data_IF_173446230745
#
_entry.id   IF_173446230745
#
_cell.length_a   1.000
_cell.length_b   1.000
_cell.length_c   1.000
_cell.angle_alpha   90.00
_cell.angle_beta   90.00
_cell.angle_gamma   90.00
#
_symmetry.space_group_name_H-M   'P 1'
#
loop_
_entity.id
_entity.type
_entity.pdbx_description
1 polymer ?
#
# COMPACT_ATOMS: atom_id res chain seq x y z
N UNK A 1 11.38 20.36 -56.25
CA UNK A 1 11.32 19.26 -55.55
C UNK A 1 12.71 18.88 -55.19
N UNK A 2 12.81 19.29 -53.69
CA UNK A 2 13.77 18.32 -53.13
C UNK A 2 13.84 18.00 -52.53
N UNK A 3 14.37 16.67 -51.93
CA UNK A 3 13.64 15.70 -50.86
C UNK A 3 14.81 16.00 -49.53
N UNK A 4 14.06 15.95 -48.41
CA UNK A 4 15.00 16.13 -47.54
C UNK A 4 14.93 15.07 -46.69
N UNK A 5 15.47 13.76 -46.48
CA UNK A 5 15.55 12.70 -46.16
C UNK A 5 16.52 13.11 -44.67
N UNK A 6 15.52 12.39 -43.50
CA UNK A 6 16.13 12.71 -41.95
C UNK A 6 16.94 11.16 -41.63
N UNK A 7 18.18 11.82 -41.69
CA UNK A 7 19.86 11.15 -41.07
C UNK A 7 19.15 9.97 -40.16
N UNK A 8 18.73 8.97 -39.96
CA UNK A 8 18.54 8.10 -38.40
C UNK A 8 19.82 8.23 -37.57
N UNK A 9 20.21 8.37 -36.79
CA UNK A 9 21.64 8.60 -35.73
C UNK A 9 20.96 6.84 -34.86
N UNK A 10 21.84 6.32 -34.31
CA UNK A 10 21.82 5.01 -33.82
C UNK A 10 20.97 5.20 -32.44
N UNK A 11 20.54 5.25 -31.97
CA UNK A 11 19.58 5.22 -30.21
C UNK A 11 21.38 4.11 -29.68
N UNK A 12 22.14 5.16 -29.14
CA UNK A 12 23.00 4.27 -28.26
C UNK A 12 22.53 3.78 -27.05
N UNK A 13 22.31 3.09 -25.80
CA UNK A 13 21.52 2.50 -24.75
C UNK A 13 22.14 3.12 -23.77
N UNK A 14 21.27 4.14 -23.42
CA UNK A 14 22.18 4.86 -21.90
C UNK A 14 22.69 3.91 -21.25
N UNK A 15 24.50 4.08 -21.10
CA UNK A 15 24.49 3.30 -19.36
C UNK A 15 24.53 4.79 -18.80
N UNK A 16 24.00 4.70 -17.52
CA UNK A 16 23.87 6.02 -16.87
C UNK A 16 25.13 5.56 -15.54
N UNK A 17 26.39 6.24 -15.84
CA UNK A 17 27.75 6.21 -15.69
C UNK A 17 27.74 7.67 -14.68
N UNK A 18 26.64 7.75 -13.30
CA UNK A 18 26.88 8.27 -11.88
C UNK A 18 26.46 7.38 -10.81
N UNK A 19 27.69 7.65 -9.92
CA UNK A 19 28.27 6.82 -8.61
C UNK A 19 28.77 5.37 -8.97
N UNK A 20 29.96 5.41 -8.62
CA UNK A 20 30.14 3.44 -8.17
C UNK A 20 29.72 3.06 -7.32
N UNK A 21 28.68 2.45 -7.37
CA UNK A 21 28.02 1.75 -6.56
C UNK A 21 27.55 0.30 -8.09
N UNK A 22 28.24 -0.54 -7.98
CA UNK A 22 28.33 -2.00 -8.99
C UNK A 22 27.60 -2.35 -8.92
N UNK A 23 26.03 -2.35 -8.56
CA UNK A 23 24.63 -2.94 -8.26
C UNK A 23 24.09 -2.56 -9.32
N UNK A 24 23.25 -3.48 -10.18
CA UNK A 24 21.69 -3.04 -11.13
C UNK A 24 20.73 -2.32 -10.77
N UNK A 25 20.49 -0.62 -10.70
CA UNK A 25 19.65 -0.19 -10.10
C UNK A 25 18.42 -0.89 -10.83
N UNK A 26 17.59 -1.85 -10.12
CA UNK A 26 16.70 -2.02 -9.83
C UNK A 26 15.44 -1.09 -9.23
N UNK A 27 15.71 0.67 -9.99
CA UNK A 27 14.93 1.49 -9.44
C UNK A 27 13.46 2.03 -10.18
N UNK A 28 12.48 0.44 -10.25
CA UNK A 28 11.63 0.60 -11.30
C UNK A 28 10.17 -0.04 -10.40
N UNK A 29 10.30 -0.45 -9.67
CA UNK A 29 9.36 -1.69 -8.69
C UNK A 29 7.90 -0.33 -8.53
N UNK A 30 7.75 0.47 -8.07
CA UNK A 30 6.76 1.30 -7.30
C UNK A 30 5.86 2.30 -8.21
N UNK A 31 6.10 2.57 -9.54
CA UNK A 31 5.55 3.44 -10.11
C UNK A 31 4.12 2.65 -10.76
N UNK A 32 3.97 1.94 -11.44
CA UNK A 32 2.99 1.18 -12.08
C UNK A 32 1.76 0.47 -11.09
N UNK A 33 2.16 0.24 -9.97
CA UNK A 33 1.24 -0.68 -9.01
C UNK A 33 0.43 0.34 -8.65
N UNK A 34 0.18 1.32 -8.35
CA UNK A 34 -0.18 2.46 -7.64
C UNK A 34 -1.53 2.55 -8.02
N UNK A 35 -1.97 2.70 -9.61
CA UNK A 35 -2.79 3.14 -9.92
C UNK A 35 -4.16 2.38 -10.12
N UNK A 36 -4.20 1.49 -9.71
CA UNK A 36 -5.68 0.79 -10.40
C UNK A 36 -6.43 0.36 -8.95
N UNK A 37 -6.16 0.58 -7.63
CA UNK A 37 -7.10 0.58 -6.71
C UNK A 37 -7.96 2.32 -6.18
N UNK A 38 -7.27 2.82 -6.19
CA UNK A 38 -8.22 4.79 -6.14
C UNK A 38 -9.27 4.99 -6.53
N UNK A 39 -9.45 4.51 -7.89
CA UNK A 39 -10.37 4.71 -8.44
C UNK A 39 -11.51 3.82 -8.63
N UNK A 40 -11.43 2.57 -8.13
CA UNK A 40 -12.76 1.86 -8.15
C UNK A 40 -13.24 1.06 -6.77
N UNK A 41 -13.63 1.64 -5.78
CA UNK A 41 -14.13 0.62 -4.86
C UNK A 41 -15.03 -0.12 -5.21
N UNK A 42 -15.09 -0.93 -6.08
CA UNK A 42 -15.50 -2.05 -6.56
C UNK A 42 -14.76 -3.84 -6.30
N UNK A 43 -15.76 -4.35 -5.83
CA UNK A 43 -15.17 -5.72 -5.29
C UNK A 43 -15.18 -7.00 -6.22
N UNK A 44 -15.17 -6.18 -7.45
CA UNK A 44 -14.91 -7.25 -8.63
C UNK A 44 -13.47 -7.18 -9.19
N UNK A 45 -12.85 -8.37 -9.65
CA UNK A 45 -12.07 -9.09 -10.02
C UNK A 45 -11.68 -8.12 -11.40
N UNK A 46 -10.96 -7.25 -11.07
CA UNK A 46 -10.55 -6.29 -12.22
C UNK A 46 -9.37 -7.36 -13.58
N UNK A 47 -10.49 -7.65 -14.40
CA UNK A 47 -9.61 -8.46 -15.34
C UNK A 47 -8.55 -7.70 -16.36
N UNK A 48 -7.79 -8.30 -16.99
CA UNK A 48 -6.82 -7.09 -17.90
C UNK A 48 -7.54 -6.59 -19.12
N UNK A 49 -8.89 -6.65 -19.38
CA UNK A 49 -9.64 -5.14 -19.77
C UNK A 49 -9.89 -4.01 -19.45
N UNK A 50 -10.72 -4.11 -18.14
CA UNK A 50 -10.92 -2.76 -17.73
C UNK A 50 -10.11 -1.90 -17.06
N UNK A 51 -8.66 -2.72 -16.84
CA UNK A 51 -7.40 -1.70 -16.08
C UNK A 51 -7.15 -0.69 -18.02
N UNK A 52 -7.13 -0.88 -18.98
CA UNK A 52 -7.33 -0.02 -19.75
C UNK A 52 -7.79 0.96 -20.09
N UNK A 53 -8.83 1.88 -19.37
CA UNK A 53 -8.98 2.95 -19.83
C UNK A 53 -8.19 4.02 -18.31
N UNK A 54 -8.41 3.45 -17.48
CA UNK A 54 -7.34 4.68 -16.46
C UNK A 54 -5.69 4.84 -16.79
N UNK A 55 -5.48 3.22 -16.91
CA UNK A 55 -3.87 3.22 -16.88
C UNK A 55 -3.56 3.79 -18.42
N UNK A 56 -3.98 3.31 -19.04
CA UNK A 56 -3.43 3.67 -20.46
C UNK A 56 -2.80 5.36 -20.31
N UNK A 57 -3.65 5.99 -20.88
CA UNK A 57 -2.91 7.53 -20.33
C UNK A 57 -1.58 7.46 -19.45
N UNK A 58 -1.93 7.02 -18.30
CA UNK A 58 -0.53 6.84 -17.37
C UNK A 58 0.97 6.10 -18.57
N UNK A 59 0.55 4.90 -19.07
CA UNK A 59 1.41 4.54 -19.91
C UNK A 59 1.93 5.06 -21.07
N UNK A 60 1.12 5.84 -21.67
CA UNK A 60 1.03 6.44 -22.58
C UNK A 60 2.19 7.50 -22.39
N UNK A 61 1.84 8.27 -21.48
CA UNK A 61 2.70 9.14 -20.92
C UNK A 61 3.99 9.10 -20.69
N UNK A 62 4.27 8.10 -20.00
CA UNK A 62 5.96 7.07 -20.06
C UNK A 62 6.52 7.15 -21.42
N UNK A 63 5.85 6.31 -22.20
CA UNK A 63 6.15 6.14 -23.27
C UNK A 63 6.64 7.53 -24.28
N UNK A 64 5.43 8.76 -24.16
CA UNK A 64 5.68 10.08 -24.98
C UNK A 64 7.11 10.52 -24.39
N UNK A 65 7.49 10.19 -23.06
CA UNK A 65 8.84 10.86 -22.38
C UNK A 65 9.62 9.87 -23.12
N UNK A 66 10.07 8.85 -23.30
CA UNK A 66 10.74 7.78 -23.64
C UNK A 66 11.45 7.22 -22.39
N UNK A 67 10.30 7.00 -21.27
CA UNK A 67 11.02 6.51 -19.95
C UNK A 67 10.06 5.17 -20.10
N UNK A 68 11.10 3.80 -20.24
CA UNK A 68 10.89 2.53 -20.55
C UNK A 68 11.00 2.38 -18.75
N UNK A 69 9.96 1.28 -18.51
CA UNK A 69 10.42 0.29 -17.35
C UNK A 69 10.64 -0.80 -17.59
N UNK A 70 11.57 -1.26 -16.48
CA UNK A 70 12.24 -2.84 -16.86
C UNK A 70 11.10 -3.90 -16.17
N UNK A 71 10.62 -3.40 -15.45
CA UNK A 71 9.69 -4.35 -14.55
C UNK A 71 8.20 -3.44 -14.41
N UNK A 72 7.07 -4.36 -14.55
CA UNK A 72 5.75 -3.82 -14.63
C UNK A 72 4.77 -4.48 -15.49
N UNK A 73 3.78 -3.39 -15.08
CA UNK A 73 2.70 -4.24 -17.08
C UNK A 73 3.22 -4.29 -17.65
N UNK A 74 2.31 -5.11 -18.40
CA UNK A 74 3.01 -5.27 -19.93
C UNK A 74 4.30 -5.92 -19.94
N UNK A 75 5.26 -5.70 -19.54
CA UNK A 75 6.83 -6.08 -19.65
C UNK A 75 6.35 -7.17 -18.99
N UNK A 76 6.04 -7.52 -17.60
CA UNK A 76 6.10 -8.42 -17.07
C UNK A 76 7.47 -8.13 -15.55
N UNK A 77 8.34 -8.88 -15.19
CA UNK A 77 9.05 -9.26 -14.46
C UNK A 77 9.20 -10.62 -13.16
N UNK A 78 10.23 -10.73 -12.72
CA UNK A 78 10.65 -11.65 -11.69
C UNK A 78 9.60 -11.58 -10.18
N UNK A 79 8.75 -10.02 -10.12
CA UNK A 79 8.18 -9.74 -9.21
C UNK A 79 6.79 -9.72 -9.27
N UNK A 80 6.43 -10.07 -10.30
CA UNK A 80 4.87 -10.40 -10.72
C UNK A 80 4.11 -11.11 -9.83
N UNK A 81 2.95 -10.87 -9.66
CA UNK A 81 2.20 -9.59 -10.78
C UNK A 81 1.85 -8.68 -10.15
N UNK A 82 2.16 -7.00 -11.31
CA UNK A 82 2.57 -6.20 -10.79
C UNK A 82 0.65 -5.28 -10.84
N UNK A 83 0.30 -5.63 -10.71
CA UNK A 83 -1.79 -5.55 -10.41
C UNK A 83 -1.86 -5.64 -8.82
N UNK A 84 -1.91 -5.06 -7.57
CA UNK A 84 -2.16 -5.22 -6.86
C UNK A 84 -3.62 -6.03 -6.63
N UNK A 85 -4.99 -5.51 -7.47
CA UNK A 85 -5.60 -6.97 -7.49
C UNK A 85 -5.46 -8.31 -7.73
N UNK A 86 -4.63 -8.68 -7.97
CA UNK A 86 -3.98 -9.85 -8.40
C UNK A 86 -2.95 -10.43 -7.14
N UNK A 87 -2.66 -9.80 -6.10
CA UNK A 87 -2.16 -9.89 -4.96
C UNK A 87 -2.99 -10.58 -3.80
N UNK A 88 -3.79 -10.37 -3.66
CA UNK A 88 -4.84 -10.55 -2.03
C UNK A 88 -4.17 -11.76 -1.61
N UNK A 89 -3.80 -12.86 -2.35
CA UNK A 89 -3.05 -14.23 -1.66
C UNK A 89 -2.00 -13.83 -0.52
N UNK A 90 -1.34 -12.61 -1.05
CA UNK A 90 0.09 -11.95 -0.39
C UNK A 90 -0.03 -11.06 0.66
N UNK A 91 -1.72 -10.76 0.30
CA UNK A 91 -1.73 -9.42 1.69
C UNK A 91 -2.64 -10.25 2.75
N UNK A 92 -3.34 -11.24 2.47
CA UNK A 92 -3.72 -12.53 3.52
C UNK A 92 -2.85 -12.94 4.11
N UNK A 93 -1.74 -13.44 3.83
CA UNK A 93 -0.93 -14.49 4.23
C UNK A 93 -0.08 -13.04 5.12
N UNK A 94 0.13 -12.23 4.82
CA UNK A 94 0.87 -11.35 5.77
C UNK A 94 0.26 -10.63 6.42
N UNK A 95 -1.79 -10.12 6.32
CA UNK A 95 -2.01 -9.91 7.74
C UNK A 95 -2.79 -11.01 8.40
N UNK A 96 -2.45 -12.36 8.17
CA UNK A 96 -2.68 -13.58 9.57
C UNK A 96 -1.10 -13.75 9.81
N UNK A 97 -0.16 -13.59 9.45
CA UNK A 97 0.73 -13.38 9.92
C UNK A 97 1.29 -12.31 11.15
N UNK A 98 1.18 -10.88 10.76
CA UNK A 98 0.56 -9.98 11.80
C UNK A 98 -0.18 -10.09 12.69
N UNK A 99 -1.56 -11.04 12.36
CA UNK A 99 -2.38 -11.67 13.72
C UNK A 99 -1.78 -12.18 14.56
N UNK A 100 -1.13 -13.08 14.02
CA UNK A 100 -0.09 -14.39 15.01
C UNK A 100 0.78 -13.53 15.51
N UNK A 101 1.12 -12.48 15.44
CA UNK A 101 2.14 -11.80 16.12
C UNK A 101 1.52 -11.05 16.84
N UNK A 102 0.64 -10.61 17.45
CA UNK A 102 -0.19 -9.60 18.12
C UNK A 102 -0.17 -8.17 17.94
N UNK A 103 0.71 -7.93 16.33
CA UNK A 103 0.73 -6.56 15.83
C UNK A 103 -0.22 -6.04 15.31
N UNK A 104 -1.47 -6.90 14.89
CA UNK A 104 -2.76 -5.94 14.17
C UNK A 104 -4.07 -7.10 15.45
N UNK A 105 -5.12 -6.18 14.94
CA UNK A 105 -6.15 -6.86 15.92
C UNK A 105 -7.22 -6.46 15.30
N UNK A 106 -8.30 -7.76 15.58
CA UNK A 106 -9.71 -7.61 14.70
C UNK A 106 -10.74 -6.22 15.70
N UNK A 107 -10.75 -5.42 15.01
CA UNK A 107 -12.01 -4.16 15.84
C UNK A 107 -13.45 -4.64 15.58
N UNK A 108 -14.28 -4.64 16.21
CA UNK A 108 -16.05 -4.92 16.35
C UNK A 108 -16.24 -3.66 16.29
N UNK A 109 -16.10 -2.51 16.53
CA UNK A 109 -16.50 -1.24 16.72
C UNK A 109 -17.66 -1.09 15.73
N UNK A 110 -19.13 -0.90 16.07
CA UNK A 110 -19.51 -0.47 14.70
C UNK A 110 -19.21 1.07 14.47
N UNK A 111 -19.93 1.39 13.01
CA UNK A 111 -19.90 3.47 12.99
C UNK A 111 -20.48 4.29 13.57
N UNK A 112 -21.41 3.75 14.31
CA UNK A 112 -22.14 4.23 15.25
C UNK A 112 -21.11 4.39 16.75
N UNK A 113 -20.57 3.52 16.94
CA UNK A 113 -20.10 3.38 18.32
C UNK A 113 -18.66 4.69 17.84
N UNK A 114 -17.89 4.36 16.64
CA UNK A 114 -16.67 5.41 16.53
C UNK A 114 -16.94 6.83 16.05
N UNK A 115 -18.51 6.97 15.76
CA UNK A 115 -18.47 8.64 15.88
C UNK A 115 -19.26 9.29 17.09
N UNK A 116 -19.62 8.14 17.45
CA UNK A 116 -19.78 8.70 19.37
C UNK A 116 -18.65 8.94 20.16
N UNK A 117 -17.61 8.00 19.92
CA UNK A 117 -16.18 8.17 20.65
C UNK A 117 -15.66 9.39 19.86
N UNK A 118 -16.03 9.51 18.62
CA UNK A 118 -15.05 11.03 17.85
C UNK A 118 -15.80 12.17 18.57
N UNK A 119 -17.10 12.32 19.00
CA UNK A 119 -17.45 13.61 19.21
C UNK A 119 -17.39 13.85 20.86
N UNK A 120 -17.07 12.33 21.75
CA UNK A 120 -16.46 12.54 22.53
C UNK A 120 -15.55 13.09 22.59
N UNK A 121 -14.32 12.98 21.87
CA UNK A 121 -13.23 13.25 21.94
C UNK A 121 -12.78 14.71 21.50
N UNK A 122 -13.99 15.21 20.42
CA UNK A 122 -13.58 16.62 20.27
C UNK A 122 -14.73 17.45 20.80
N UNK A 123 -15.97 16.79 21.87
CA UNK A 123 -16.11 17.73 22.95
C UNK A 123 -14.95 17.97 24.32
N UNK A 124 -13.72 16.88 24.28
CA UNK A 124 -12.55 17.41 25.26
C UNK A 124 -11.73 18.21 24.41
N UNK A 125 -11.97 18.25 23.07
CA UNK A 125 -10.13 18.76 22.68
C UNK A 125 -9.47 17.97 22.34
N UNK A 126 -9.79 16.84 22.74
CA UNK A 126 -8.46 15.56 22.46
C UNK A 126 -8.86 14.96 21.30
N UNK A 127 -7.19 14.68 20.27
CA UNK A 127 -7.54 13.83 19.84
C UNK A 127 -7.77 12.24 19.55
N UNK A 128 -8.72 12.56 18.41
CA UNK A 128 -9.60 11.16 18.65
C UNK A 128 -8.48 9.53 18.18
N UNK A 129 -7.67 8.99 18.66
CA UNK A 129 -6.71 8.09 18.71
C UNK A 129 -7.74 6.79 18.17
N UNK A 130 -8.69 6.29 18.37
CA UNK A 130 -9.92 5.27 18.70
C UNK A 130 -9.44 4.57 19.61
N UNK A 131 -10.43 3.73 20.17
CA UNK A 131 -10.89 3.23 20.96
C UNK A 131 -10.47 2.02 21.66
N UNK A 132 -9.90 1.02 20.69
CA UNK A 132 -9.12 0.06 21.18
C UNK A 132 -9.76 -0.82 22.25
N UNK A 133 -11.00 -0.59 21.80
CA UNK A 133 -11.86 -1.66 23.17
C UNK A 133 -11.91 -3.46 23.08
N UNK A 134 -11.54 -3.66 21.40
CA UNK A 134 -11.64 -4.87 21.04
C UNK A 134 -10.34 -5.57 21.38
N UNK A 135 -9.46 -4.83 21.68
CA UNK A 135 -8.16 -4.91 22.04
C UNK A 135 -8.01 -6.07 24.29
N UNK A 136 -9.76 -5.57 24.54
CA UNK A 136 -9.87 -5.93 26.06
C UNK A 136 -10.35 -7.59 25.95
N UNK A 137 -10.69 -7.94 24.53
CA UNK A 137 -11.57 -8.64 24.26
C UNK A 137 -10.79 -10.76 24.57
N UNK A 138 -11.49 -11.09 24.90
CA UNK A 138 -10.76 -12.85 25.28
C UNK A 138 -10.36 -13.23 24.07
N UNK A 139 -9.43 -14.03 23.64
CA UNK A 139 -9.40 -15.10 22.53
C UNK A 139 -10.24 -15.69 21.73
N UNK A 140 -11.08 -16.22 22.93
CA UNK A 140 -12.47 -17.09 22.72
C UNK A 140 -14.25 -16.06 22.48
N UNK A 141 -13.89 -15.07 23.07
CA UNK A 141 -14.60 -14.21 22.22
C UNK A 141 -14.90 -13.49 20.84
N UNK A 142 -13.49 -13.28 20.78
CA UNK A 142 -13.04 -12.96 19.27
C UNK A 142 -13.24 -13.98 18.62
N UNK A 143 -13.12 -15.28 18.67
CA UNK A 143 -13.23 -16.51 17.66
C UNK A 143 -15.15 -16.31 17.76
N UNK A 144 -15.71 -16.34 18.60
CA UNK A 144 -16.97 -16.08 18.85
C UNK A 144 -18.12 -15.65 17.77
N UNK A 145 -16.92 -13.82 17.88
CA UNK A 145 -17.91 -13.51 17.33
C UNK A 145 -17.39 -13.14 15.65
N UNK A 146 -16.45 -13.95 15.27
CA UNK A 146 -16.05 -14.25 13.83
C UNK A 146 -16.68 -15.27 13.20
N UNK A 147 -16.91 -16.04 14.11
CA UNK A 147 -18.03 -17.48 14.09
C UNK A 147 -19.42 -17.20 13.72
N UNK A 148 -19.80 -16.09 14.40
CA UNK A 148 -21.23 -15.33 14.60
C UNK A 148 -21.49 -14.61 13.24
N UNK A 149 -20.23 -14.38 12.00
CA UNK A 149 -20.19 -13.83 11.48
C UNK A 149 -20.10 -11.98 11.69
N UNK A 150 -19.83 -11.37 12.67
CA UNK A 150 -19.84 -10.38 13.28
C UNK A 150 -19.24 -9.58 12.55
N UNK A 151 -19.32 -7.92 11.48
CA UNK A 151 -18.48 -7.08 10.79
C UNK A 151 -17.38 -6.92 11.39
N UNK A 152 -16.25 -6.82 11.00
CA UNK A 152 -15.49 -6.78 11.84
C UNK A 152 -14.31 -5.81 10.77
N UNK A 153 -13.11 -5.21 10.93
CA UNK A 153 -12.04 -4.47 10.78
C UNK A 153 -10.59 -5.10 10.94
N UNK A 154 -9.52 -5.17 10.30
CA UNK A 154 -8.16 -5.35 11.05
C UNK A 154 -7.51 -3.97 11.14
N UNK A 155 -7.47 -3.91 12.31
CA UNK A 155 -6.06 -2.43 12.68
C UNK A 155 -5.39 -3.09 13.02
N UNK A 156 -3.83 -1.99 12.55
CA UNK A 156 -2.90 -2.27 12.92
C UNK A 156 -2.92 -1.27 14.56
N UNK A 157 -1.83 -2.15 15.50
CA UNK A 157 -1.37 -1.98 16.75
C UNK A 157 -0.64 -0.92 17.20
N UNK A 158 -0.41 0.66 17.04
CA UNK A 158 0.89 1.55 16.98
C UNK A 158 1.10 1.78 18.65
N UNK A 159 2.24 0.85 18.63
CA UNK A 159 2.85 1.45 20.29
C UNK A 159 3.17 2.50 20.67
N UNK A 160 1.59 3.22 21.47
CA UNK A 160 1.76 4.37 22.05
C UNK A 160 2.85 4.63 23.04
N UNK A 161 3.41 4.07 23.52
CA UNK A 161 4.68 4.49 24.17
C UNK A 161 5.78 4.76 23.69
N UNK A 162 6.13 4.82 22.04
CA UNK A 162 7.16 5.03 21.65
C UNK A 162 7.02 6.36 20.46
N UNK A 163 8.32 6.88 20.32
CA UNK A 163 8.79 7.33 19.00
C UNK A 163 8.69 6.78 17.62
N UNK A 164 8.55 7.20 16.43
CA UNK A 164 8.49 6.67 15.22
C UNK A 164 9.44 7.86 14.54
N UNK A 165 10.90 7.09 14.40
CA UNK A 165 11.84 8.28 13.76
C UNK A 165 12.04 7.80 12.44
N UNK A 166 12.07 8.33 11.23
CA UNK A 166 12.37 7.97 9.82
C UNK A 166 13.82 9.16 9.24
N UNK A 167 14.34 8.71 8.83
CA UNK A 167 15.72 8.89 8.39
C UNK A 167 15.06 9.25 6.58
N UNK A 168 14.85 10.62 6.24
CA UNK A 168 13.86 10.44 4.99
C UNK A 168 15.38 11.63 4.49
N UNK A 169 16.00 11.30 2.41
CA UNK A 169 16.81 11.49 1.84
C UNK A 169 16.55 12.85 2.02
N UNK A 170 15.72 13.51 1.72
CA UNK A 170 15.31 15.14 1.59
C UNK A 170 15.25 15.76 2.85
N UNK A 171 14.61 15.85 3.82
CA UNK A 171 13.74 16.15 4.95
C UNK A 171 14.85 15.74 6.47
N UNK A 172 15.89 14.79 6.07
CA UNK A 172 16.84 14.48 6.75
C UNK A 172 15.88 13.42 7.93
N UNK A 173 16.68 13.39 9.07
CA UNK A 173 15.88 12.98 10.77
C UNK A 173 13.96 13.18 10.70
N UNK A 174 12.88 12.80 10.68
CA UNK A 174 11.86 12.87 11.29
C UNK A 174 11.42 11.90 12.41
N UNK A 175 11.16 12.38 13.20
CA UNK A 175 10.45 12.12 14.70
C UNK A 175 9.08 12.51 14.70
N UNK A 176 8.03 11.50 14.87
CA UNK A 176 6.49 11.50 15.49
C UNK A 176 6.55 10.62 16.95
N UNK A 177 5.77 11.78 17.84
CA UNK A 177 4.88 10.61 18.91
C UNK A 177 4.01 9.79 18.79
N UNK A 178 4.48 8.27 18.45
CA UNK A 178 3.42 7.51 18.77
C UNK A 178 2.27 7.14 19.24
N UNK A 179 2.39 8.27 20.50
CA UNK A 179 0.88 8.29 21.19
C UNK A 179 0.07 9.44 20.35
N UNK A 180 0.20 9.97 19.18
CA UNK A 180 -0.45 10.79 19.03
C UNK A 180 -1.29 10.42 17.57
N UNK A 181 -0.25 8.64 17.05
CA UNK A 181 -0.74 7.87 15.66
C UNK A 181 -2.11 7.09 15.98
N UNK A 182 -3.08 7.34 15.28
CA UNK A 182 -4.26 6.56 15.55
C UNK A 182 -4.01 4.87 14.86
N UNK A 183 -5.17 4.29 15.34
CA UNK A 183 -4.72 2.93 14.86
C UNK A 183 -5.42 2.57 13.50
N UNK A 184 -4.06 2.66 12.32
CA UNK A 184 -4.86 2.44 11.01
C UNK A 184 -6.02 1.28 10.49
N UNK A 185 -6.72 1.33 9.90
CA UNK A 185 -7.22 -0.05 9.11
C UNK A 185 -6.67 -0.94 8.32
N UNK A 186 -6.25 -1.58 8.40
CA UNK A 186 -4.89 -2.12 6.87
C UNK A 186 -5.95 -3.29 6.54
N UNK A 187 -7.20 -3.78 6.90
CA UNK A 187 -7.90 -5.31 6.08
C UNK A 187 -9.33 -4.97 6.27
N UNK A 188 -10.35 -4.74 5.46
CA UNK A 188 -11.90 -4.56 5.80
C UNK A 188 -11.83 -6.45 6.16
N UNK A 189 -13.31 -6.54 6.72
CA UNK A 189 -13.98 -7.78 7.24
C UNK A 189 -14.04 -8.84 6.19
N UNK A 190 -14.29 -8.22 4.66
CA UNK A 190 -14.42 -9.19 3.37
C UNK A 190 -12.31 -9.78 3.30
N UNK A 191 -11.70 -9.05 3.89
CA UNK A 191 -10.52 -9.31 3.52
C UNK A 191 -9.54 -8.79 2.22
N UNK A 192 -10.23 -8.08 1.67
CA UNK A 192 -9.32 -6.94 1.06
C UNK A 192 -8.57 -5.95 1.80
N UNK A 193 -7.48 -5.92 1.27
CA UNK A 193 -5.98 -4.96 2.15
C UNK A 193 -6.66 -3.39 1.71
N UNK A 194 -6.09 -2.07 2.76
CA UNK A 194 -6.22 -1.01 1.90
C UNK A 194 -4.86 -0.72 1.43
N UNK A 195 -4.68 0.42 0.88
CA UNK A 195 -4.14 1.35 -0.15
C UNK A 195 -2.18 1.17 1.03
N UNK A 196 -2.55 1.55 2.48
CA UNK A 196 -1.37 1.49 2.95
C UNK A 196 -0.51 0.18 3.32
N UNK A 197 -1.03 -0.87 3.71
CA UNK A 197 -1.19 -2.13 4.10
C UNK A 197 -0.33 -2.39 2.22
N UNK A 198 -1.58 -2.79 1.58
CA UNK A 198 -0.64 -3.40 0.08
C UNK A 198 0.43 -2.87 -0.12
N UNK A 199 0.49 -1.32 0.02
CA UNK A 199 2.19 -0.51 -0.71
C UNK A 199 3.58 -1.29 0.28
N UNK A 200 2.92 -1.23 1.59
CA UNK A 200 4.29 -1.54 2.38
C UNK A 200 4.34 -2.83 1.91
N UNK A 201 3.27 -4.37 2.24
CA UNK A 201 3.61 -5.46 1.80
C UNK A 201 4.53 -5.94 0.04
N UNK A 202 3.63 -4.56 -0.39
CA UNK A 202 4.39 -5.04 -1.92
C UNK A 202 5.82 -4.73 -2.03
N UNK A 203 6.18 -3.25 -1.35
CA UNK A 203 7.65 -2.91 -1.02
C UNK A 203 8.55 -3.98 -0.52
N UNK A 204 7.91 -4.56 1.03
CA UNK A 204 8.90 -5.55 1.17
C UNK A 204 8.68 -7.07 0.24
N UNK A 205 7.79 -7.50 -0.13
CA UNK A 205 7.84 -7.90 -1.10
C UNK A 205 8.81 -8.19 -2.35
N UNK A 206 9.18 -6.64 -2.64
CA UNK A 206 9.87 -6.58 -4.04
C UNK A 206 11.64 -6.28 -3.55
N UNK A 207 11.75 -6.38 -1.86
CA UNK A 207 13.28 -6.24 -1.31
C UNK A 207 13.66 -4.69 -1.17
N UNK A 208 12.32 -3.36 -1.22
CA UNK A 208 13.25 -2.34 -1.15
C UNK A 208 13.58 -2.46 0.58
N UNK A 209 14.48 -1.95 1.17
CA UNK A 209 14.58 -1.49 2.57
C UNK A 209 13.49 -0.79 3.05
N UNK A 210 13.26 -1.61 4.22
CA UNK A 210 12.11 -0.85 5.06
C UNK A 210 12.50 0.09 6.28
#
# INVERSE_FOLDING_TARGET
MTSFAPVLLPVRPATCTLAGCGQPCSTGCSLVTTVARSYCGSTTPIDNETWKGPLAPILDAFRWLELDWDEGPEVGGELGPYFQSQRDDLYRAAAERLLSEGRVYRCFDTPEEIQAARAEAEAREVPFLGTRRSLELDPETVEAYVAEGRPFVVRFQVPRDQSVVIEDAVRGRVEWDAGLIPDPVIQRGDGSPLYNFATVVDDAACGFPT
#
